data_IF_304681058572
#
_entry.id   IF_304681058572
#
_cell.length_a   1.000
_cell.length_b   1.000
_cell.length_c   1.000
_cell.angle_alpha   90.00
_cell.angle_beta   90.00
_cell.angle_gamma   90.00
#
_symmetry.space_group_name_H-M   'P 1'
#
loop_
_entity.id
_entity.type
_entity.pdbx_description
1 polymer ?
#
# COMPACT_ATOMS: atom_id res chain seq x y z
N UNK A 1 9.03 -24.35 25.40
CA UNK A 1 9.92 -23.49 24.68
C UNK A 1 9.33 -22.96 23.79
N UNK A 2 8.45 -22.16 23.00
CA UNK A 2 7.75 -21.65 22.04
C UNK A 2 9.14 -20.85 21.80
N UNK A 3 9.59 -21.28 20.36
CA UNK A 3 10.53 -20.57 19.85
C UNK A 3 10.00 -19.19 18.57
N UNK A 4 10.90 -18.68 18.99
CA UNK A 4 11.27 -17.12 18.43
C UNK A 4 10.80 -16.92 16.68
N UNK A 5 10.76 -18.16 16.12
CA UNK A 5 10.18 -18.41 15.07
C UNK A 5 8.75 -18.94 14.38
N UNK A 6 8.21 -18.70 15.24
CA UNK A 6 6.49 -18.99 15.54
C UNK A 6 6.02 -17.65 14.74
N UNK A 7 6.53 -16.34 15.19
CA UNK A 7 6.29 -15.05 14.62
C UNK A 7 6.85 -14.91 13.71
N UNK A 8 7.68 -14.92 12.73
CA UNK A 8 8.21 -14.62 11.61
C UNK A 8 7.73 -15.68 10.29
N UNK A 9 6.96 -16.99 10.77
CA UNK A 9 6.23 -17.73 9.75
C UNK A 9 5.34 -17.04 9.50
N UNK A 10 4.69 -15.86 10.22
CA UNK A 10 3.46 -15.19 9.98
C UNK A 10 3.41 -14.18 8.99
N UNK A 11 4.32 -13.53 8.74
CA UNK A 11 4.70 -12.81 7.37
C UNK A 11 4.16 -12.85 6.00
N UNK A 12 3.96 -14.04 5.44
CA UNK A 12 3.70 -14.49 4.62
C UNK A 12 2.48 -15.44 4.35
N UNK A 13 2.07 -15.89 5.10
CA UNK A 13 0.72 -16.23 4.97
C UNK A 13 -0.50 -15.46 5.39
N UNK A 14 -1.24 -15.42 4.78
CA UNK A 14 -2.39 -14.44 4.45
C UNK A 14 -3.09 -15.03 6.26
N UNK A 15 -3.20 -14.54 7.11
CA UNK A 15 -3.48 -14.27 8.51
C UNK A 15 -4.60 -15.92 8.66
N UNK A 16 -4.75 -16.74 9.33
CA UNK A 16 -6.52 -16.99 9.13
C UNK A 16 -7.14 -16.20 8.97
N UNK A 17 -8.58 -16.74 9.15
CA UNK A 17 -9.84 -15.83 8.87
C UNK A 17 -9.29 -15.87 10.79
N UNK A 18 -10.25 -14.37 11.25
CA UNK A 18 -9.90 -14.59 12.81
C UNK A 18 -9.01 -13.65 13.28
N UNK A 19 -9.03 -11.97 13.33
CA UNK A 19 -9.65 -11.29 14.27
C UNK A 19 -9.47 -9.92 13.51
N UNK A 20 -10.07 -9.08 12.72
CA UNK A 20 -9.73 -7.44 12.52
C UNK A 20 -11.66 -7.80 13.43
N UNK A 21 -11.52 -6.65 14.37
CA UNK A 21 -12.46 -6.35 15.08
C UNK A 21 -13.97 -5.80 14.30
N UNK A 22 -14.95 -6.14 14.10
CA UNK A 22 -15.65 -5.81 12.85
C UNK A 22 -15.72 -4.22 12.68
N UNK A 23 -15.96 -3.42 13.17
CA UNK A 23 -16.11 -2.02 14.07
C UNK A 23 -14.61 -1.76 13.39
N UNK A 24 -13.64 -2.59 13.71
CA UNK A 24 -12.40 -1.73 13.18
C UNK A 24 -12.60 -1.79 12.22
N UNK A 25 -12.40 -2.70 11.27
CA UNK A 25 -12.81 -3.27 9.98
C UNK A 25 -13.40 -2.39 9.11
N UNK A 26 -14.42 -2.12 9.31
CA UNK A 26 -15.47 -1.37 8.92
C UNK A 26 -14.99 0.22 8.72
N UNK A 27 -14.51 0.86 9.74
CA UNK A 27 -13.86 2.12 9.87
C UNK A 27 -12.58 1.96 8.87
N UNK A 28 -11.93 1.28 8.81
CA UNK A 28 -10.77 0.90 8.03
C UNK A 28 -10.94 0.77 6.61
N UNK A 29 -11.86 0.07 6.26
CA UNK A 29 -12.74 -0.23 4.97
C UNK A 29 -13.45 1.06 4.07
N UNK A 30 -13.65 2.07 5.18
CA UNK A 30 -14.16 3.68 4.80
C UNK A 30 -13.37 4.79 4.85
N UNK A 31 -12.22 3.91 5.35
CA UNK A 31 -10.74 5.26 5.05
C UNK A 31 -10.05 4.69 3.80
N UNK A 32 -9.85 3.42 3.91
CA UNK A 32 -9.21 2.59 2.47
C UNK A 32 -9.85 3.24 1.83
N UNK A 33 -11.07 3.29 1.51
CA UNK A 33 -11.53 3.62 0.04
C UNK A 33 -12.00 5.22 0.09
N UNK A 34 -11.86 5.90 1.02
CA UNK A 34 -11.91 7.53 0.91
C UNK A 34 -10.31 7.84 0.34
N UNK A 35 -9.23 7.34 0.98
CA UNK A 35 -7.77 7.43 0.36
C UNK A 35 -7.68 7.34 -0.73
N UNK A 36 -8.02 5.54 -1.36
CA UNK A 36 -8.71 5.33 -2.83
C UNK A 36 -8.86 6.33 -3.46
N UNK A 37 -10.01 6.92 -3.40
CA UNK A 37 -10.52 7.91 -4.30
C UNK A 37 -9.79 8.82 -4.37
N UNK A 38 -9.07 9.64 -3.21
CA UNK A 38 -8.00 10.78 -3.37
C UNK A 38 -6.79 10.31 -4.03
N UNK A 39 -6.00 9.49 -4.08
CA UNK A 39 -4.85 8.65 -4.53
C UNK A 39 -5.33 8.74 -6.27
N UNK A 40 -6.46 8.68 -6.51
CA UNK A 40 -7.17 8.23 -8.17
C UNK A 40 -7.30 9.44 -8.84
N UNK A 41 -7.53 10.47 -7.96
CA UNK A 41 -8.09 11.91 -8.18
C UNK A 41 -6.73 12.67 -8.06
N UNK A 42 -5.65 12.56 -7.58
CA UNK A 42 -4.18 12.61 -7.85
C UNK A 42 -3.28 12.48 -9.17
N UNK A 43 -3.73 10.95 -9.66
CA UNK A 43 -3.36 10.05 -10.47
C UNK A 43 -3.10 11.27 -12.02
N UNK A 44 -4.30 11.60 -12.64
CA UNK A 44 -4.18 12.58 -13.82
C UNK A 44 -2.82 13.45 -13.93
N UNK A 45 -3.14 14.51 -12.62
CA UNK A 45 -2.08 15.12 -12.44
C UNK A 45 -0.65 14.96 -12.41
N UNK A 46 -0.48 14.21 -11.69
CA UNK A 46 1.17 12.86 -11.32
C UNK A 46 1.26 12.71 -12.78
N UNK A 47 0.22 12.67 -13.64
CA UNK A 47 0.63 11.79 -15.32
C UNK A 47 1.06 12.91 -16.11
N UNK A 48 0.92 14.34 -15.92
CA UNK A 48 1.14 15.08 -16.87
C UNK A 48 2.60 15.49 -16.06
N UNK A 49 3.08 15.53 -14.99
CA UNK A 49 4.23 15.68 -14.08
C UNK A 49 4.34 15.11 -12.91
N UNK A 50 5.93 14.28 -13.81
CA UNK A 50 6.24 12.92 -12.82
C UNK A 50 7.30 13.64 -11.57
N UNK A 51 7.22 14.53 -11.73
CA UNK A 51 8.43 15.41 -11.05
C UNK A 51 7.91 16.01 -9.97
N UNK A 52 5.90 16.34 -9.79
CA UNK A 52 5.78 17.25 -9.52
C UNK A 52 6.24 16.48 -7.55
N UNK A 53 6.74 17.63 -6.80
CA UNK A 53 7.29 16.88 -5.31
C UNK A 53 5.92 17.39 -4.76
N UNK A 54 4.93 18.18 -4.90
CA UNK A 54 3.84 18.64 -4.13
C UNK A 54 3.05 17.31 -4.25
N UNK A 55 2.62 16.97 -5.29
CA UNK A 55 1.72 15.87 -5.55
C UNK A 55 2.52 14.48 -5.22
N UNK A 56 3.75 14.07 -4.95
CA UNK A 56 4.31 12.94 -4.22
C UNK A 56 4.16 13.12 -2.83
N UNK A 57 4.57 14.60 -2.78
CA UNK A 57 3.57 14.57 -0.81
C UNK A 57 2.64 14.03 -0.57
N UNK A 58 1.20 14.22 -1.73
CA UNK A 58 0.05 13.82 -1.32
C UNK A 58 0.02 12.61 -0.85
N UNK A 59 0.74 11.74 -2.50
CA UNK A 59 0.29 10.54 -2.44
C UNK A 59 1.43 9.48 -1.27
N UNK A 60 2.74 10.29 -1.05
CA UNK A 60 3.25 9.99 0.30
C UNK A 60 2.68 10.18 1.66
N UNK A 61 1.55 10.87 1.80
CA UNK A 61 0.13 11.02 3.06
C UNK A 61 -0.24 10.01 2.84
N UNK A 62 -0.97 10.10 2.05
CA UNK A 62 -2.14 9.11 1.71
C UNK A 62 -1.64 7.73 1.92
N UNK A 63 -0.82 7.15 1.48
CA UNK A 63 -0.07 5.92 1.71
C UNK A 63 0.78 5.40 3.09
N UNK A 64 1.13 6.85 3.77
CA UNK A 64 1.02 7.27 5.31
C UNK A 64 0.09 6.34 6.01
N UNK A 65 -0.92 6.99 6.11
CA UNK A 65 -2.14 6.73 6.57
C UNK A 65 -2.40 5.95 6.44
N UNK A 66 -2.64 5.10 5.42
CA UNK A 66 -3.18 3.76 4.98
C UNK A 66 -1.84 2.63 5.74
N UNK A 67 -1.15 2.64 5.62
CA UNK A 67 0.41 1.89 6.19
C UNK A 67 -0.37 2.34 7.63
N UNK A 68 -0.60 3.16 8.66
CA UNK A 68 -1.30 3.14 9.79
C UNK A 68 -2.21 2.61 10.27
N UNK A 69 -3.39 2.85 9.81
CA UNK A 69 -5.09 2.24 9.83
C UNK A 69 -4.45 0.95 9.07
N UNK A 70 -4.08 0.38 8.48
CA UNK A 70 -3.88 -1.37 8.21
C UNK A 70 -3.18 -1.66 9.54
N UNK A 71 -2.28 -1.39 9.98
CA UNK A 71 -1.74 -1.83 10.88
C UNK A 71 -2.29 -1.72 12.16
N UNK A 72 -2.95 -0.49 12.49
CA UNK A 72 -3.94 -0.81 13.47
C UNK A 72 -5.45 -1.89 13.47
N UNK A 73 -5.84 -1.89 12.34
CA UNK A 73 -7.09 -2.99 11.76
C UNK A 73 -6.73 -4.14 12.12
N UNK A 74 -5.05 -4.44 12.12
CA UNK A 74 -4.46 -6.15 11.53
C UNK A 74 -4.43 -6.54 10.28
N UNK A 75 -4.95 -5.56 9.29
CA UNK A 75 -4.50 -5.77 8.06
C UNK A 75 -3.08 -6.05 7.44
N UNK A 76 -2.14 -6.21 8.08
CA UNK A 76 -0.76 -6.32 8.48
C UNK A 76 -0.25 -6.33 6.89
N UNK A 77 -0.68 -7.23 5.95
CA UNK A 77 0.01 -7.44 4.91
C UNK A 77 -0.59 -6.08 3.75
N UNK A 78 -1.38 -5.68 3.94
CA UNK A 78 -1.49 -4.42 3.07
C UNK A 78 -1.06 -3.01 3.90
N UNK A 79 -0.88 -3.04 4.87
CA UNK A 79 -0.33 -1.67 5.64
C UNK A 79 1.11 -1.99 5.36
N UNK A 80 1.81 -3.17 5.17
CA UNK A 80 3.47 -3.50 4.76
C UNK A 80 3.46 -3.06 3.45
N UNK A 81 2.50 -3.01 2.61
CA UNK A 81 2.90 -3.03 1.10
C UNK A 81 2.62 -1.23 0.92
N UNK A 82 1.39 -0.58 1.83
CA UNK A 82 1.78 1.29 1.73
C UNK A 82 2.69 1.58 2.20
N UNK A 83 3.32 0.64 3.68
CA UNK A 83 4.68 1.48 3.96
C UNK A 83 5.97 1.34 2.67
N UNK A 84 5.68 0.66 2.13
CA UNK A 84 6.80 0.60 0.70
C UNK A 84 6.43 1.29 0.02
N UNK A 85 5.02 1.36 0.00
CA UNK A 85 4.58 2.69 -1.52
C UNK A 85 4.76 4.04 -1.24
N UNK A 86 4.88 4.24 0.58
CA UNK A 86 5.17 5.27 1.40
C UNK A 86 6.65 5.75 0.82
N UNK A 87 7.61 4.69 1.05
CA UNK A 87 9.27 4.95 0.97
C UNK A 87 9.59 4.81 -0.72
N UNK A 88 8.63 4.13 -1.47
CA UNK A 88 8.85 5.25 -3.15
C UNK A 88 8.44 6.26 -3.29
N UNK A 89 7.40 6.48 -2.82
CA UNK A 89 6.89 7.95 -3.23
C UNK A 89 7.88 9.05 -2.19
N UNK A 90 8.51 8.83 -1.44
CA UNK A 90 9.62 9.24 -0.53
C UNK A 90 10.91 9.04 -1.75
N UNK A 91 11.50 8.36 -1.95
CA UNK A 91 12.61 8.13 -2.78
C UNK A 91 12.24 8.54 -3.94
N UNK A 92 11.41 9.03 -4.72
CA UNK A 92 10.98 9.61 -5.92
C UNK A 92 10.95 11.32 -5.68
N UNK A 93 10.49 11.80 -4.43
CA UNK A 93 10.10 13.35 -3.51
C UNK A 93 12.07 13.84 -3.81
N UNK A 94 12.82 13.22 -3.39
CA UNK A 94 14.14 12.78 -2.82
C UNK A 94 15.51 13.24 -4.26
N UNK A 95 14.90 12.20 -5.28
CA UNK A 95 15.46 12.54 -6.92
C UNK A 95 15.77 13.92 -7.25
N UNK A 96 16.63 14.63 -7.77
CA UNK A 96 16.49 14.88 -8.36
C UNK A 96 16.76 14.74 -10.02
N UNK A 97 16.43 13.57 -10.35
CA UNK A 97 16.51 13.22 -11.54
C UNK A 97 15.73 12.17 -12.05
N UNK A 98 15.08 12.06 -13.36
CA UNK A 98 13.87 11.58 -13.53
C UNK A 98 13.71 10.41 -13.27
N UNK A 99 12.90 9.83 -12.50
CA UNK A 99 12.01 8.65 -12.11
C UNK A 99 12.41 7.68 -13.23
N UNK A 100 12.48 6.40 -12.53
CA UNK A 100 12.52 5.13 -13.63
C UNK A 100 11.22 4.82 -13.80
N UNK A 101 11.17 4.64 -14.62
CA UNK A 101 9.33 4.08 -15.46
C UNK A 101 8.70 3.41 -14.58
N UNK A 102 9.54 2.21 -13.83
CA UNK A 102 9.24 1.00 -13.26
C UNK A 102 8.50 1.51 -12.24
N UNK A 103 9.46 3.00 -11.53
CA UNK A 103 9.08 3.17 -10.15
C UNK A 103 7.59 4.15 -10.16
N UNK A 104 7.33 4.67 -11.04
CA UNK A 104 6.28 5.20 -12.15
C UNK A 104 5.42 4.53 -11.88
N UNK A 105 4.96 3.12 -12.91
CA UNK A 105 4.48 2.24 -12.84
C UNK A 105 3.87 1.33 -11.61
N UNK A 106 4.44 1.01 -10.43
CA UNK A 106 4.16 1.12 -9.60
C UNK A 106 3.80 1.83 -8.63
N UNK A 107 3.53 2.73 -8.56
CA UNK A 107 2.91 3.86 -7.72
C UNK A 107 1.91 3.91 -8.40
N UNK A 108 1.51 3.72 -10.07
CA UNK A 108 -0.22 3.85 -10.79
C UNK A 108 -0.76 2.41 -10.34
N UNK A 109 0.21 1.41 -10.27
CA UNK A 109 -0.79 -0.57 -9.78
C UNK A 109 -0.74 -0.38 -8.78
N UNK A 110 -0.25 0.51 -7.85
CA UNK A 110 -0.66 0.60 -6.48
C UNK A 110 -2.18 1.01 -6.39
N UNK A 111 -1.65 2.39 -6.63
CA UNK A 111 -3.33 2.73 -6.95
C UNK A 111 -4.59 2.18 -7.04
N UNK A 112 -4.48 1.36 -8.59
CA UNK A 112 -5.76 0.90 -8.64
C UNK A 112 -5.71 -0.52 -7.88
N UNK A 113 -4.73 -1.10 -7.42
CA UNK A 113 -4.84 -2.02 -6.66
C UNK A 113 -5.45 -2.06 -5.26
N UNK A 114 -5.80 -0.85 -4.70
CA UNK A 114 -6.43 -0.11 -3.33
C UNK A 114 -7.88 -1.27 -3.75
N UNK A 115 -8.35 -0.36 -4.46
CA UNK A 115 -9.28 -0.86 -4.69
C UNK A 115 -10.25 -2.11 -5.34
N UNK A 116 -9.18 -3.22 -5.44
CA UNK A 116 -9.20 -4.58 -5.72
C UNK A 116 -8.85 -5.31 -3.97
N UNK A 117 -8.14 -4.25 -3.27
CA UNK A 117 -7.71 -4.89 -2.32
C UNK A 117 -9.16 -4.63 -1.06
N UNK A 118 -9.32 -3.41 -1.56
CA UNK A 118 -10.73 -2.88 -0.51
C UNK A 118 -11.93 -4.27 -0.79
N UNK A 119 -12.20 -4.31 -2.13
CA UNK A 119 -13.35 -5.25 -2.35
C UNK A 119 -13.19 -6.87 -1.79
N UNK A 120 -12.13 -7.06 -1.95
CA UNK A 120 -11.53 -8.63 -1.33
C UNK A 120 -11.95 -8.59 0.22
N UNK A 121 -11.18 -7.76 0.79
CA UNK A 121 -11.20 -7.49 2.99
C UNK A 121 -13.05 -7.04 2.98
N UNK A 122 -13.85 -6.26 2.11
CA UNK A 122 -14.77 -6.48 2.27
C UNK A 122 -15.79 -7.80 2.31
N UNK A 123 -15.52 -8.64 1.17
CA UNK A 123 -15.96 -9.48 0.28
C UNK A 123 -15.66 -11.22 1.82
N UNK A 124 -14.47 -10.85 2.21
CA UNK A 124 -13.88 -11.93 2.81
C UNK A 124 -13.05 -12.99 2.26
N UNK A 125 -12.19 -12.48 1.19
CA UNK A 125 -11.53 -12.94 0.13
C UNK A 125 -10.18 -12.73 0.66
N UNK A 126 -9.18 -13.59 -0.13
CA UNK A 126 -7.76 -13.25 0.13
C UNK A 126 -7.09 -12.32 -0.71
N UNK A 127 -6.54 -11.31 -0.12
CA UNK A 127 -6.04 -10.21 -1.31
C UNK A 127 -5.38 -10.18 -2.57
N UNK A 128 -5.46 -9.90 -3.37
CA UNK A 128 -4.99 -10.51 -4.45
C UNK A 128 -4.06 -10.41 -4.89
N UNK A 129 -3.57 -11.34 -5.77
CA UNK A 129 -2.20 -11.88 -6.21
C UNK A 129 -1.08 -11.06 -6.74
N UNK A 130 -1.71 -9.94 -7.28
CA UNK A 130 -0.94 -8.51 -7.58
C UNK A 130 -0.11 -8.08 -6.79
N UNK A 131 -0.90 -8.06 -5.41
CA UNK A 131 -0.43 -7.32 -4.33
C UNK A 131 0.64 -7.95 -4.08
N UNK A 132 1.58 -9.27 -3.85
CA UNK A 132 2.30 -9.65 -3.70
C UNK A 132 3.79 -9.65 -4.57
N UNK A 133 2.96 -9.60 -6.18
CA UNK A 133 3.97 -9.22 -7.52
C UNK A 133 4.26 -7.96 -7.68
N UNK A 134 3.13 -6.62 -7.35
CA UNK A 134 3.76 -5.04 -7.02
C UNK A 134 5.14 -4.80 -5.58
N UNK A 135 4.34 -5.60 -4.81
CA UNK A 135 5.15 -5.33 -3.64
C UNK A 135 6.59 -5.92 -3.72
N UNK A 136 6.97 -7.08 -4.37
CA UNK A 136 8.71 -7.29 -4.58
C UNK A 136 9.37 -6.92 -5.76
N UNK A 137 8.45 -5.94 -6.30
CA UNK A 137 8.94 -4.79 -7.40
C UNK A 137 9.34 -3.56 -6.65
N UNK A 138 8.56 -3.25 -6.03
CA UNK A 138 8.68 -2.08 -4.69
C UNK A 138 10.06 -2.67 -4.18
N UNK A 139 10.38 -3.24 -3.45
CA UNK A 139 11.09 -3.93 -2.70
C UNK A 139 12.54 -3.93 -3.55
N UNK A 140 12.31 -4.17 -4.93
CA UNK A 140 13.58 -4.09 -5.48
C UNK A 140 14.06 -2.73 -6.10
N UNK A 141 13.10 -1.95 -6.25
CA UNK A 141 13.07 -0.54 -6.55
C UNK A 141 13.61 0.25 -5.32
N UNK A 142 13.03 -0.16 -4.33
CA UNK A 142 14.09 0.51 -2.83
C UNK A 142 15.36 0.06 -2.29
N UNK A 143 15.79 -1.23 -3.01
CA UNK A 143 17.35 -1.88 -2.44
C UNK A 143 18.04 -1.12 -3.60
N UNK A 144 17.55 -0.23 -4.47
CA UNK A 144 18.72 0.21 -5.67
C UNK A 144 18.73 1.89 -5.53
#
# INVERSE_FOLDING_TARGET
MGGLWAWIRNAFSGAPRDELDPDVREVFLAELDEITVELEALMPNWRQNRGDIEVLQEIRRAFHTLKGSGQTAGAAALGGFCGRMEKLALQLQERRSTPAPEAIASIESAVRLLTHCSKSIRDGRPLPVELRQLDRTAMQLLGK
#
